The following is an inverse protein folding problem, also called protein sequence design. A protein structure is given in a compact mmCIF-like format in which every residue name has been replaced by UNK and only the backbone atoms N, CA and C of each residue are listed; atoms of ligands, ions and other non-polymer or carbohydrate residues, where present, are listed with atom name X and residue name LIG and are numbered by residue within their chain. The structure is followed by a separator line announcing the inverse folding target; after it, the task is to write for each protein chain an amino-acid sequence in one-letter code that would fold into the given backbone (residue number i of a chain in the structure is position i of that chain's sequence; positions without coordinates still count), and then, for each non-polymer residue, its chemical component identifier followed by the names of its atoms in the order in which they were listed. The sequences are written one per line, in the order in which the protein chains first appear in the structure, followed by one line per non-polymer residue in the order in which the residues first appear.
data_IF_107729356699
#
_entry.id   IF_107729356699
#
_cell.length_a   1.000
_cell.length_b   1.000
_cell.length_c   1.000
_cell.angle_alpha   90.00
_cell.angle_beta   90.00
_cell.angle_gamma   90.00
#
_symmetry.space_group_name_H-M   'P 1'
#
loop_
_entity.id
_entity.type
_entity.pdbx_description
1 polymer ?
#
# COMPACT_ATOMS: atom_id res chain seq x y z
N UNK A 1 -9.09 12.25 -5.42
CA UNK A 1 -7.51 12.66 -6.15
C UNK A 1 -7.53 13.15 -7.21
N UNK A 2 -6.21 13.87 -7.64
CA UNK A 2 -6.08 14.23 -8.79
C UNK A 2 -5.71 12.68 -9.21
N UNK A 3 -5.68 13.03 -11.01
CA UNK A 3 -5.34 11.84 -11.75
C UNK A 3 -3.78 11.61 -11.56
N UNK A 4 -3.50 9.77 -11.66
CA UNK A 4 -1.87 10.13 -11.77
C UNK A 4 -1.54 8.60 -12.32
N UNK A 5 -0.58 8.76 -12.80
CA UNK A 5 -0.02 7.43 -13.53
C UNK A 5 1.07 6.98 -12.71
N UNK A 6 1.63 7.64 -12.02
CA UNK A 6 3.02 6.92 -10.92
C UNK A 6 2.83 7.62 -9.83
N UNK A 7 3.17 7.13 -8.53
CA UNK A 7 3.30 7.63 -7.25
C UNK A 7 3.74 8.58 -6.44
N UNK A 8 5.20 9.20 -7.34
CA UNK A 8 5.83 10.35 -7.50
C UNK A 8 5.64 11.65 -7.73
N UNK A 9 3.75 11.23 -8.65
CA UNK A 9 3.43 13.04 -8.76
C UNK A 9 2.24 13.04 -7.50
N UNK A 10 2.11 12.45 -6.88
CA UNK A 10 1.02 12.45 -5.59
C UNK A 10 1.93 13.04 -4.57
N UNK A 11 2.14 13.92 -3.77
CA UNK A 11 2.57 14.61 -2.79
C UNK A 11 2.51 13.61 -1.40
N UNK A 12 1.58 12.72 -1.28
CA UNK A 12 1.38 11.51 -0.75
C UNK A 12 2.17 10.17 -0.63
N UNK A 13 2.54 10.30 -1.94
CA UNK A 13 3.31 9.26 -2.47
C UNK A 13 2.40 7.56 -2.93
N UNK A 14 1.74 8.26 -2.98
CA UNK A 14 0.60 6.68 -3.28
C UNK A 14 -0.47 7.12 -4.75
N UNK A 15 -0.50 7.14 -5.59
CA UNK A 15 -1.17 6.35 -6.78
C UNK A 15 -2.04 5.49 -6.53
N UNK A 16 -3.66 5.55 -6.35
CA UNK A 16 -4.30 4.30 -6.25
C UNK A 16 -5.10 3.90 -7.28
N UNK A 17 -5.65 3.17 -7.76
CA UNK A 17 -6.76 2.23 -8.34
C UNK A 17 -7.49 1.41 -7.78
N UNK A 18 -8.56 1.38 -8.22
CA UNK A 18 -9.86 0.53 -7.71
C UNK A 18 -9.52 -1.25 -8.48
N UNK A 19 -9.27 -0.97 -9.81
CA UNK A 19 -9.00 -2.30 -10.42
C UNK A 19 -8.33 -2.44 -11.38
N UNK A 20 -7.99 -3.02 -12.62
CA UNK A 20 -6.79 -3.66 -13.55
C UNK A 20 -7.14 -2.25 -14.66
N UNK A 21 -8.87 -2.06 -14.83
CA UNK A 21 -8.76 -1.01 -16.09
C UNK A 21 -9.68 0.77 -15.36
N UNK A 22 -9.07 0.41 -13.63
CA UNK A 22 -9.16 2.00 -13.57
C UNK A 22 -8.52 2.88 -13.62
N UNK A 23 -9.12 4.12 -13.62
CA UNK A 23 -8.14 5.28 -13.80
C UNK A 23 -7.74 5.31 -12.33
N UNK A 24 -6.24 5.58 -12.15
CA UNK A 24 -5.62 5.85 -10.74
C UNK A 24 -5.49 7.26 -10.76
N UNK A 25 -5.53 7.38 -9.19
CA UNK A 25 -6.01 8.73 -8.53
C UNK A 25 -4.48 9.06 -7.16
N UNK A 26 -4.40 10.26 -7.21
CA UNK A 26 -3.68 10.46 -5.94
C UNK A 26 -4.67 9.98 -4.14
N UNK A 27 -4.03 9.37 -3.77
CA UNK A 27 -4.78 8.69 -2.50
C UNK A 27 -3.91 8.78 -1.35
N UNK A 28 -4.16 9.23 -0.12
CA UNK A 28 -3.67 9.14 0.99
C UNK A 28 -3.05 7.63 1.61
N UNK A 29 -1.56 7.52 2.34
CA UNK A 29 -1.41 6.75 2.55
C UNK A 29 -1.89 5.57 3.47
N UNK A 30 -1.76 4.49 3.94
CA UNK A 30 -2.74 3.83 4.78
C UNK A 30 -2.03 3.76 6.43
N UNK A 31 -2.68 4.68 7.23
CA UNK A 31 -2.44 4.60 8.44
C UNK A 31 -2.50 3.29 9.32
N UNK A 32 -1.93 3.36 10.64
CA UNK A 32 -2.48 1.89 11.39
C UNK A 32 -3.65 1.62 11.47
N UNK A 33 -3.32 0.01 11.46
CA UNK A 33 -4.41 -0.81 11.34
C UNK A 33 -5.32 -0.83 10.05
N UNK A 34 -5.01 -0.16 9.34
CA UNK A 34 -5.31 -0.29 7.47
C UNK A 34 -4.76 -1.15 6.76
N UNK A 35 -5.67 -1.64 6.12
CA UNK A 35 -5.51 -2.51 4.96
C UNK A 35 -4.24 -1.83 3.98
N UNK A 36 -3.09 -2.29 3.41
CA UNK A 36 -1.67 -1.90 2.69
C UNK A 36 -1.08 -2.54 1.74
N UNK A 37 -0.49 -2.21 0.81
CA UNK A 37 -0.15 -3.29 -0.30
C UNK A 37 1.28 -3.21 0.12
N UNK A 38 2.53 -4.05 0.08
CA UNK A 38 3.78 -3.64 0.40
C UNK A 38 4.33 -2.68 -0.97
N UNK A 39 5.50 -2.06 -0.83
CA UNK A 39 5.79 -1.45 -1.61
C UNK A 39 6.15 -2.45 -3.19
N UNK A 40 5.74 -1.63 -4.02
CA UNK A 40 5.80 -2.74 -5.97
C UNK A 40 6.52 -1.50 -6.37
N UNK A 41 7.50 -1.89 -7.52
CA UNK A 41 8.49 -1.56 -8.28
C UNK A 41 7.64 -0.73 -9.34
N UNK A 42 6.31 -1.24 -9.55
CA UNK A 42 5.06 -0.14 -10.24
C UNK A 42 4.62 1.08 -9.97
N UNK A 43 4.86 1.41 -8.28
CA UNK A 43 4.13 2.54 -7.77
C UNK A 43 3.12 2.93 -8.32
N UNK A 44 2.44 2.09 -8.49
CA UNK A 44 0.61 2.02 -8.87
C UNK A 44 -0.28 0.98 -7.93
N UNK A 45 -1.00 1.35 -6.80
CA UNK A 45 -1.28 0.10 -5.56
C UNK A 45 -2.72 -0.07 -5.62
N UNK A 46 -3.31 -1.04 -5.89
CA UNK A 46 -4.97 -1.63 -4.73
C UNK A 46 -4.89 -1.25 -3.53
N UNK A 47 -3.86 -0.96 -3.22
CA UNK A 47 -4.18 -0.84 -1.28
C UNK A 47 -2.50 0.15 -1.19
N UNK A 48 -3.10 1.21 -0.66
CA UNK A 48 -1.94 2.68 -0.76
C UNK A 48 -1.04 1.78 0.21
N UNK A 49 0.77 1.92 0.41
CA UNK A 49 1.33 1.63 1.53
C UNK A 49 1.42 2.60 2.69
N UNK A 50 1.73 1.87 3.83
CA UNK A 50 1.50 2.55 4.62
C UNK A 50 2.44 3.93 5.02
N UNK A 51 1.63 4.55 6.16
CA UNK A 51 2.24 6.05 6.75
C UNK A 51 4.01 5.35 6.98
N UNK A 52 4.72 6.87 6.79
CA UNK A 52 6.13 6.47 7.58
C UNK A 52 6.18 6.39 8.87
N UNK A 53 6.70 4.98 8.98
CA UNK A 53 7.09 4.59 10.65
C UNK A 53 6.09 3.28 10.74
N UNK A 54 5.58 3.03 10.09
CA UNK A 54 4.68 1.70 9.94
C UNK A 54 5.49 0.34 8.83
N UNK A 55 5.15 -0.44 9.34
CA UNK A 55 5.24 -1.79 8.76
C UNK A 55 3.97 -2.33 8.02
N UNK A 56 3.95 -2.71 6.73
CA UNK A 56 2.81 -3.29 5.51
C UNK A 56 3.13 -5.17 6.15
N UNK A 57 2.04 -5.73 7.63
CA UNK A 57 2.54 -6.29 8.06
C UNK A 57 1.30 -7.63 7.01
N UNK A 58 1.90 -8.39 5.71
CA UNK A 58 1.02 -9.00 4.91
C UNK A 58 1.78 -10.31 5.02
N UNK A 59 0.96 -11.44 4.76
CA UNK A 59 1.25 -13.01 5.14
C UNK A 59 1.85 -13.26 3.36
N UNK A 60 3.21 -13.63 3.31
CA UNK A 60 3.84 -13.70 1.84
C UNK A 60 4.19 -14.70 1.82
N UNK A 61 2.66 -15.26 0.88
CA UNK A 61 2.98 -16.58 0.99
C UNK A 61 3.32 -16.38 -0.99
N UNK A 62 4.28 -17.41 -1.49
CA UNK A 62 4.02 -17.49 -2.83
C UNK A 62 3.14 -17.06 -3.60
N UNK A 63 2.10 -17.70 -3.39
CA UNK A 63 1.00 -17.36 -4.44
C UNK A 63 -0.07 -16.41 -4.13
N UNK A 64 0.18 -15.62 -2.85
CA UNK A 64 -0.10 -13.91 -3.23
C UNK A 64 0.04 -13.25 -3.31
N UNK A 65 1.92 -12.99 -3.46
CA UNK A 65 2.95 -12.59 -4.05
C UNK A 65 2.71 -12.69 -5.85
N UNK A 66 2.55 -13.76 -6.18
CA UNK A 66 1.61 -14.51 -7.91
C UNK A 66 0.61 -13.26 -8.09
N UNK A 67 -0.27 -13.39 -7.19
CA UNK A 67 -1.82 -12.58 -7.33
C UNK A 67 -1.95 -11.12 -7.08
N UNK A 68 -0.98 -10.53 -6.99
CA UNK A 68 -0.88 -9.20 -6.61
C UNK A 68 -1.98 -9.10 -5.16
N UNK A 69 -2.58 -9.71 -4.14
CA UNK A 69 -3.62 -9.70 -3.36
C UNK A 69 -2.82 -10.04 -1.75
N UNK A 70 -1.81 -9.92 -1.93
CA UNK A 70 -0.85 -9.96 -0.59
C UNK A 70 -1.17 -8.68 0.12
N UNK A 71 -2.55 -8.22 0.47
CA UNK A 71 -3.08 -7.22 1.13
C UNK A 71 -2.71 -7.33 2.60
N UNK A 72 -1.71 -6.52 3.47
CA UNK A 72 -1.74 -6.78 4.45
C UNK A 72 -2.26 -5.44 5.77
N UNK A 73 -2.31 -5.41 7.15
CA UNK A 73 -2.14 -4.03 7.86
C UNK A 73 -1.36 -3.71 8.19
N UNK A 74 -0.86 -2.41 8.27
CA UNK A 74 -0.12 -1.67 8.62
C UNK A 74 0.24 -1.48 10.69
N UNK A 75 0.83 -1.89 10.76
CA UNK A 75 1.31 -2.12 12.56
C UNK A 75 2.99 -1.19 12.61
N UNK A 76 2.97 -0.84 13.92
CA UNK A 76 3.94 -0.04 14.30
C UNK A 76 4.80 -1.04 14.87
N UNK A 77 6.04 -1.20 14.39
CA UNK A 77 7.07 -2.19 15.16
C UNK A 77 7.71 -1.95 16.16
N UNK A 78 6.89 -0.83 16.94
CA UNK A 78 7.21 -0.75 18.24
C UNK A 78 6.11 -1.66 19.01
N UNK A 79 5.17 -1.81 18.51
CA UNK A 79 3.74 -2.97 19.23
C UNK A 79 4.32 -4.11 19.91
N UNK A 80 5.18 -4.57 18.75
CA UNK A 80 5.59 -5.92 18.42
C UNK A 80 7.13 -6.03 19.23
N UNK A 81 7.85 -5.08 19.90
CA UNK A 81 8.40 -4.51 20.58
C UNK A 81 8.32 -4.68 22.29
N UNK A 82 7.09 -4.41 22.61
CA UNK A 82 6.54 -3.92 23.72
C UNK A 82 5.79 -5.53 24.72
N UNK A 83 5.62 -6.62 23.79
CA UNK A 83 5.03 -8.02 24.29
C UNK A 83 6.07 -8.66 25.02
#
# INVERSE_FOLDING_TARGET
GELCMHSVQCKSGCCHRVNGLSLARCASKAAEFQECSPKSIYEVYYKCPCEKGLTCDADKTIVGSITNSNFGVCKDPQDSSRR
#
